data_IF_747413482561
#
_entry.id   IF_747413482561
#
_cell.length_a   1.000
_cell.length_b   1.000
_cell.length_c   1.000
_cell.angle_alpha   90.00
_cell.angle_beta   90.00
_cell.angle_gamma   90.00
#
_symmetry.space_group_name_H-M   'P 1'
#
loop_
_entity.id
_entity.type
_entity.pdbx_description
1 polymer ?
#
# COMPACT_ATOMS: atom_id res chain seq x y z
N UNK A 1 -25.11 10.34 43.61
CA UNK A 1 -25.47 9.62 41.99
C UNK A 1 -24.79 10.86 41.25
N UNK A 2 -23.06 9.85 41.02
CA UNK A 2 -22.35 10.61 40.00
C UNK A 2 -20.94 9.47 39.80
N UNK A 3 -20.98 8.00 40.78
CA UNK A 3 -19.65 7.21 40.68
C UNK A 3 -20.30 6.32 39.60
N UNK A 4 -21.61 6.08 39.11
CA UNK A 4 -22.09 4.97 38.01
C UNK A 4 -21.88 4.74 36.81
N UNK A 5 -21.42 6.75 36.41
CA UNK A 5 -21.14 6.83 35.16
C UNK A 5 -19.53 6.82 35.05
N UNK A 6 -18.52 6.79 35.60
CA UNK A 6 -17.30 6.60 35.80
C UNK A 6 -16.89 4.75 35.74
N UNK A 7 -17.76 3.54 35.99
CA UNK A 7 -18.03 2.67 35.68
C UNK A 7 -17.88 2.01 34.11
N UNK A 8 -18.98 2.71 33.92
CA UNK A 8 -19.23 2.60 31.91
C UNK A 8 -17.79 2.67 31.31
N UNK A 9 -17.82 4.29 31.53
CA UNK A 9 -16.44 3.83 30.64
C UNK A 9 -15.44 3.16 31.00
N UNK A 10 -15.03 2.39 31.88
CA UNK A 10 -14.79 1.24 31.81
C UNK A 10 -14.53 0.09 31.10
N UNK A 11 -15.89 -0.49 30.85
CA UNK A 11 -16.48 -1.17 30.11
C UNK A 11 -16.38 -1.20 28.43
N UNK A 12 -15.38 -0.23 28.05
CA UNK A 12 -14.93 -0.04 26.50
C UNK A 12 -14.33 -0.78 25.89
N UNK A 13 -14.49 -2.14 25.06
CA UNK A 13 -13.52 -2.57 24.66
C UNK A 13 -12.06 -1.55 23.98
N UNK A 14 -11.27 -1.47 24.71
CA UNK A 14 -9.94 -1.13 23.57
C UNK A 14 -9.99 -1.63 22.30
N UNK A 15 -9.79 -1.48 21.30
CA UNK A 15 -9.96 -1.27 20.13
C UNK A 15 -8.31 -1.61 19.73
N UNK A 16 -7.95 -2.81 19.68
CA UNK A 16 -6.28 -3.43 19.46
C UNK A 16 -6.10 -2.84 17.95
N UNK A 17 -5.04 -1.66 18.08
CA UNK A 17 -4.87 -1.26 16.65
C UNK A 17 -3.88 -2.19 16.06
N UNK A 18 -3.97 -2.72 14.83
CA UNK A 18 -3.11 -4.10 14.59
C UNK A 18 -1.91 -2.97 13.97
N UNK A 19 -0.83 -4.22 14.54
CA UNK A 19 0.81 -3.22 14.23
C UNK A 19 0.89 -3.56 12.56
N UNK A 20 1.08 -2.27 11.61
CA UNK A 20 1.67 -2.42 10.65
C UNK A 20 1.98 -3.47 10.07
N UNK A 21 1.53 -4.02 9.44
CA UNK A 21 2.52 -5.15 8.49
C UNK A 21 3.52 -5.08 8.52
N UNK A 22 4.95 -5.98 8.45
CA UNK A 22 6.06 -5.05 8.18
C UNK A 22 6.13 -5.69 6.47
N UNK A 23 6.17 -4.41 5.76
CA UNK A 23 6.07 -4.36 4.33
C UNK A 23 7.85 -5.08 4.14
N UNK A 24 7.56 -6.29 3.15
CA UNK A 24 8.54 -7.31 2.69
C UNK A 24 8.92 -5.97 1.75
N UNK A 25 10.10 -5.41 1.85
CA UNK A 25 11.57 -4.67 1.61
C UNK A 25 11.03 -5.91 0.28
N UNK A 26 11.32 -5.76 -1.24
CA UNK A 26 11.94 -6.84 -2.06
C UNK A 26 12.92 -6.91 -1.91
N UNK A 27 13.95 -7.80 -1.37
CA UNK A 27 14.85 -8.20 -1.75
C UNK A 27 15.58 -8.32 -3.16
N UNK A 28 15.23 -8.07 -3.76
CA UNK A 28 16.00 -7.88 -5.52
C UNK A 28 16.99 -6.32 -5.25
N UNK A 29 18.16 -6.86 -5.76
CA UNK A 29 18.98 -5.41 -5.81
C UNK A 29 18.30 -4.68 -6.71
N UNK A 30 18.04 -4.20 -6.08
CA UNK A 30 17.09 -2.74 -7.82
C UNK A 30 18.86 -2.29 -8.12
N UNK A 31 19.14 -2.93 -9.27
CA UNK A 31 20.21 -2.62 -9.98
C UNK A 31 20.42 -1.38 -10.18
N UNK A 32 21.45 -0.92 -9.20
CA UNK A 32 22.19 0.33 -9.49
C UNK A 32 22.08 1.63 -10.87
N UNK A 33 21.89 0.49 -11.24
CA UNK A 33 21.61 0.98 -13.32
C UNK A 33 19.85 1.40 -13.45
N UNK A 34 19.13 1.39 -12.80
CA UNK A 34 17.73 2.14 -13.21
C UNK A 34 17.88 3.48 -13.64
N UNK A 35 18.72 3.94 -14.90
CA UNK A 35 18.66 4.97 -14.95
C UNK A 35 17.22 5.75 -15.79
N UNK A 36 16.68 6.15 -14.71
CA UNK A 36 15.48 6.73 -14.73
C UNK A 36 14.05 5.80 -14.03
N UNK A 37 13.25 6.43 -13.22
CA UNK A 37 11.70 5.61 -12.80
C UNK A 37 11.20 6.53 -13.84
N UNK A 38 9.57 5.83 -13.89
CA UNK A 38 8.61 6.75 -14.71
C UNK A 38 7.32 7.54 -14.08
N UNK A 39 6.89 8.64 -14.10
CA UNK A 39 5.66 8.79 -13.33
C UNK A 39 4.28 7.85 -14.21
N UNK A 40 3.91 7.61 -13.39
CA UNK A 40 2.58 6.65 -13.80
C UNK A 40 1.11 7.42 -12.61
N UNK A 41 0.18 7.84 -13.37
CA UNK A 41 -1.57 7.34 -12.77
C UNK A 41 -2.07 6.49 -12.09
N UNK A 42 -1.84 6.26 -10.80
CA UNK A 42 -2.38 5.11 -9.92
C UNK A 42 -3.68 5.13 -10.09
N UNK A 43 -4.72 4.10 -9.85
CA UNK A 43 -5.67 4.07 -9.59
C UNK A 43 -6.34 4.86 -8.83
N UNK A 44 -5.94 5.14 -7.35
CA UNK A 44 -6.53 5.85 -6.52
C UNK A 44 -6.39 7.14 -7.00
N UNK A 45 -5.86 7.86 -7.87
CA UNK A 45 -6.03 8.90 -8.46
C UNK A 45 -4.76 10.05 -8.41
N UNK A 46 -4.18 9.10 -8.12
CA UNK A 46 -2.43 10.60 -7.40
C UNK A 46 -1.29 9.73 -8.93
N UNK A 47 -0.15 11.17 -9.13
CA UNK A 47 0.79 10.50 -9.82
C UNK A 47 2.10 9.75 -8.71
N UNK A 48 2.06 8.73 -9.23
CA UNK A 48 3.16 8.01 -8.60
C UNK A 48 4.41 7.84 -8.92
N UNK A 49 5.48 7.88 -8.89
CA UNK A 49 7.26 7.73 -9.56
C UNK A 49 8.12 6.26 -9.05
N UNK A 50 7.92 5.66 -10.49
CA UNK A 50 7.82 4.25 -9.66
C UNK A 50 9.44 3.77 -10.75
N UNK A 51 9.95 2.90 -10.09
CA UNK A 51 11.92 2.38 -11.22
C UNK A 51 11.26 1.15 -11.29
N UNK A 52 10.90 0.66 -11.18
CA UNK A 52 10.47 -1.08 -11.74
C UNK A 52 9.54 -1.16 -13.02
N UNK A 53 9.52 -2.32 -13.56
CA UNK A 53 8.54 -2.59 -14.92
C UNK A 53 7.38 -1.98 -14.47
N UNK A 54 6.30 -2.17 -15.65
CA UNK A 54 5.02 -2.30 -15.49
C UNK A 54 4.81 -3.50 -16.15
N UNK A 55 3.76 -4.17 -14.89
CA UNK A 55 2.82 -5.94 -15.41
C UNK A 55 1.85 -5.63 -15.73
N UNK A 56 1.57 -6.99 -16.37
CA UNK A 56 -0.50 -7.20 -16.31
C UNK A 56 -0.50 -8.21 -15.18
N UNK A 57 -1.58 -7.98 -14.10
CA UNK A 57 -1.68 -9.19 -13.55
C UNK A 57 -3.09 -9.70 -13.20
N UNK A 58 -3.49 -11.00 -13.31
CA UNK A 58 -4.78 -11.35 -13.00
C UNK A 58 -5.58 -11.08 -11.59
N UNK A 59 -6.85 -10.09 -11.52
CA UNK A 59 -7.53 -10.47 -10.67
C UNK A 59 -8.65 -11.15 -10.06
N UNK A 60 -8.56 -10.74 -9.16
CA UNK A 60 -10.13 -12.26 -8.83
C UNK A 60 -11.57 -12.29 -9.45
N UNK A 61 -11.50 -11.35 -10.11
CA UNK A 61 -12.84 -11.35 -10.77
C UNK A 61 -12.56 -11.51 -12.38
N UNK A 62 -11.30 -12.59 -12.65
CA UNK A 62 -10.70 -12.36 -13.94
C UNK A 62 -10.49 -11.42 -15.06
N UNK A 63 -10.39 -10.25 -14.48
CA UNK A 63 -10.04 -9.17 -15.26
C UNK A 63 -8.51 -9.05 -15.04
N UNK A 64 -7.74 -8.44 -16.22
CA UNK A 64 -6.54 -8.18 -16.26
C UNK A 64 -5.79 -6.69 -15.68
N UNK A 65 -5.00 -6.31 -14.79
CA UNK A 65 -4.74 -5.15 -14.29
C UNK A 65 -3.42 -4.92 -14.00
N UNK A 66 -2.60 -3.37 -15.13
CA UNK A 66 -1.72 -3.20 -14.87
C UNK A 66 -1.11 -2.51 -13.46
N UNK A 67 -0.03 -2.76 -13.35
CA UNK A 67 0.90 -2.55 -11.71
C UNK A 67 1.97 -1.96 -12.13
N UNK A 68 2.27 -0.98 -11.71
CA UNK A 68 4.11 -0.53 -11.46
C UNK A 68 4.21 -1.35 -10.08
N UNK A 69 5.56 -1.36 -10.04
CA UNK A 69 6.45 -2.04 -8.98
C UNK A 69 7.58 -0.93 -8.68
N UNK A 70 8.13 -1.11 -7.81
CA UNK A 70 9.26 -0.28 -6.68
C UNK A 70 8.60 1.34 -7.06
N UNK A 71 8.09 1.75 -6.20
CA UNK A 71 7.58 3.13 -6.35
C UNK A 71 8.46 4.15 -5.05
N UNK A 72 8.66 5.09 -5.41
CA UNK A 72 9.12 5.96 -4.54
C UNK A 72 8.50 6.35 -3.13
N UNK A 73 6.96 6.11 -2.99
CA UNK A 73 6.16 6.30 -2.14
C UNK A 73 6.38 5.05 -1.29
N UNK A 74 7.24 4.05 -1.59
CA UNK A 74 7.58 2.51 -0.47
C UNK A 74 6.60 1.67 -1.45
N UNK A 75 5.29 2.08 -2.13
CA UNK A 75 4.81 0.81 -2.39
C UNK A 75 5.48 -0.44 -3.20
N UNK A 76 5.58 -1.62 -2.78
CA UNK A 76 6.23 -2.41 -3.96
C UNK A 76 5.24 -2.52 -5.00
N UNK A 77 4.31 -2.65 -5.33
CA UNK A 77 3.49 -2.64 -6.33
C UNK A 77 2.34 -1.74 -6.25
N UNK A 78 1.95 -0.89 -6.98
CA UNK A 78 1.12 0.18 -7.63
C UNK A 78 0.27 -0.41 -8.57
N UNK A 79 -1.49 -0.08 -8.27
CA UNK A 79 -1.94 -0.33 -9.43
C UNK A 79 -2.16 0.55 -10.23
N UNK A 80 -1.81 0.71 -11.39
CA UNK A 80 -2.14 2.00 -12.54
C UNK A 80 -3.73 2.16 -13.19
N UNK A 81 -3.74 3.40 -13.20
CA UNK A 81 -5.06 3.88 -13.92
C UNK A 81 -4.45 3.05 -15.14
N UNK A 82 -5.63 2.31 -16.05
CA UNK A 82 -5.20 2.73 -17.65
C UNK A 82 -5.39 3.33 -18.51
#
# INVERSE_FOLDING_TARGET
MKALTLALLLSLPVPQLAPPKPMRQPSTPISKHAKGGRWYFAASGHAVFCYGPVMTVPRANGDLQRVATFCRDGSAVVPLKD
#
